data_IF_603822796567
#
_entry.id   IF_603822796567
#
_cell.length_a   1.000
_cell.length_b   1.000
_cell.length_c   1.000
_cell.angle_alpha   90.00
_cell.angle_beta   90.00
_cell.angle_gamma   90.00
#
_symmetry.space_group_name_H-M   'P 1'
#
loop_
_entity.id
_entity.type
_entity.pdbx_description
1 polymer ?
#
# COMPACT_ATOMS: atom_id res chain seq x y z
N UNK A 1 2.32 4.42 1.50
CA UNK A 1 1.94 4.80 0.06
C UNK A 1 0.78 5.87 0.21
N UNK A 2 0.71 6.94 -0.54
CA UNK A 2 -0.07 8.26 -0.09
C UNK A 2 -0.64 8.63 -1.55
N UNK A 3 -2.17 9.25 -1.09
CA UNK A 3 -3.00 9.73 -2.46
C UNK A 3 -3.35 10.94 -1.81
N UNK A 4 -2.83 11.97 -2.64
CA UNK A 4 -3.05 13.37 -2.27
C UNK A 4 -3.26 14.46 -3.17
N UNK A 5 -4.03 13.89 -4.47
CA UNK A 5 -4.46 14.45 -5.65
C UNK A 5 -5.70 15.15 -5.45
N UNK A 6 -6.17 16.03 -4.83
CA UNK A 6 -7.44 16.87 -4.33
C UNK A 6 -8.73 17.07 -4.93
N UNK A 7 -8.33 16.65 -6.44
CA UNK A 7 -9.48 16.42 -7.34
C UNK A 7 -9.94 15.24 -7.40
N UNK A 8 -8.68 14.05 -8.04
CA UNK A 8 -8.99 13.04 -7.92
C UNK A 8 -9.29 11.83 -7.12
N UNK A 9 -8.66 12.12 -5.73
CA UNK A 9 -8.82 11.32 -4.84
C UNK A 9 -9.07 12.09 -3.44
N UNK A 10 -10.03 12.75 -3.19
CA UNK A 10 -10.51 13.55 -1.81
C UNK A 10 -10.89 13.02 -1.42
N UNK A 11 -12.09 11.80 -1.63
CA UNK A 11 -12.25 11.04 -0.62
C UNK A 11 -10.88 10.70 0.20
N UNK A 12 -10.03 9.42 -0.64
CA UNK A 12 -8.83 8.99 -0.09
C UNK A 12 -8.00 9.99 0.46
N UNK A 13 -7.65 10.83 0.34
CA UNK A 13 -7.11 12.39 1.00
C UNK A 13 -7.61 12.43 1.76
N UNK A 14 -8.84 13.22 2.00
CA UNK A 14 -9.76 13.23 3.49
C UNK A 14 -9.99 11.91 4.78
N UNK A 15 -9.72 10.35 3.72
CA UNK A 15 -9.88 9.60 4.75
C UNK A 15 -8.00 9.28 5.45
N UNK A 16 -7.11 9.64 4.96
CA UNK A 16 -5.92 9.11 5.14
C UNK A 16 -5.04 10.61 4.62
N UNK A 17 -4.80 11.42 5.62
CA UNK A 17 -4.11 12.91 5.26
C UNK A 17 -2.49 12.47 5.82
N UNK A 18 -1.87 13.46 5.12
CA UNK A 18 -0.08 13.15 4.86
C UNK A 18 0.61 13.23 6.56
N UNK A 19 -0.22 13.70 7.43
CA UNK A 19 0.20 13.71 8.36
C UNK A 19 0.22 12.73 8.98
N UNK A 20 -1.25 11.97 9.17
CA UNK A 20 -1.10 10.19 9.41
C UNK A 20 0.00 9.55 9.33
N UNK A 21 0.41 9.55 8.23
CA UNK A 21 1.58 8.65 7.39
C UNK A 21 3.01 9.38 8.20
N UNK A 22 3.52 10.67 8.13
CA UNK A 22 4.65 11.11 8.54
C UNK A 22 4.78 10.67 10.27
N UNK A 23 3.52 11.15 11.14
CA UNK A 23 3.06 10.76 12.35
C UNK A 23 3.40 9.30 12.40
N UNK A 24 2.86 8.32 11.60
CA UNK A 24 2.50 6.96 12.02
C UNK A 24 4.02 6.19 11.64
N UNK A 25 4.99 6.97 10.23
CA UNK A 25 6.40 6.59 10.14
C UNK A 25 7.32 6.97 11.52
N UNK A 26 7.31 8.69 11.65
CA UNK A 26 8.15 8.47 13.18
C UNK A 26 7.90 7.58 14.08
N UNK A 27 6.82 7.54 14.68
CA UNK A 27 6.45 6.38 15.29
C UNK A 27 7.17 5.09 15.17
N UNK A 28 7.16 4.54 14.17
CA UNK A 28 8.21 3.19 13.58
C UNK A 28 9.06 3.65 13.76
N UNK A 29 10.19 4.77 13.50
CA UNK A 29 11.56 4.99 13.34
C UNK A 29 11.69 4.64 15.15
N UNK A 30 11.07 5.74 15.87
CA UNK A 30 11.51 5.45 17.56
C UNK A 30 11.58 3.72 17.66
N UNK A 31 11.37 2.94 16.97
CA UNK A 31 11.13 1.43 17.75
C UNK A 31 12.22 1.06 17.05
N UNK A 32 12.45 1.10 15.84
CA UNK A 32 13.28 0.59 14.83
C UNK A 32 13.79 1.90 14.15
N UNK A 33 14.97 2.21 14.86
CA UNK A 33 15.86 3.81 13.96
C UNK A 33 16.55 3.65 12.46
N UNK A 34 17.06 2.59 12.05
CA UNK A 34 17.26 1.85 11.36
C UNK A 34 16.44 1.92 9.77
N UNK A 35 15.04 1.91 10.29
CA UNK A 35 13.84 1.43 9.17
C UNK A 35 13.99 2.44 8.25
N UNK A 36 13.95 1.54 7.07
CA UNK A 36 13.78 2.86 5.55
C UNK A 36 12.72 2.99 5.26
N UNK A 37 11.80 3.98 4.34
CA UNK A 37 10.44 4.03 3.92
C UNK A 37 10.64 3.76 2.36
N UNK A 38 9.92 3.18 1.62
CA UNK A 38 9.77 3.09 0.27
C UNK A 38 8.44 4.20 0.16
N UNK A 39 8.58 5.60 -0.27
CA UNK A 39 7.70 6.25 -0.58
C UNK A 39 6.42 6.22 -2.02
N UNK A 40 5.26 5.74 -2.45
CA UNK A 40 4.97 5.95 -3.26
C UNK A 40 3.90 7.24 -3.19
N UNK A 41 3.86 8.13 -4.00
CA UNK A 41 3.25 9.42 -3.99
C UNK A 41 2.91 9.87 -5.38
N UNK A 42 1.30 10.51 -5.01
CA UNK A 42 0.75 10.42 -6.74
C UNK A 42 1.14 12.36 -7.25
N UNK A 43 1.40 13.36 -5.72
CA UNK A 43 1.77 14.43 -6.22
C UNK A 43 3.40 14.73 -5.48
N UNK A 44 4.19 15.22 -6.35
CA UNK A 44 5.33 15.70 -6.03
C UNK A 44 6.12 16.16 -5.31
N UNK A 45 5.10 17.26 -4.94
CA UNK A 45 5.09 18.16 -3.97
C UNK A 45 4.65 17.76 -2.81
N UNK A 46 4.21 16.92 -2.35
CA UNK A 46 3.51 16.23 -1.20
C UNK A 46 4.55 15.11 -1.01
N UNK A 47 5.23 14.67 -1.89
CA UNK A 47 6.19 13.64 -1.95
C UNK A 47 8.04 14.53 -1.43
N UNK A 48 7.74 15.18 -2.03
CA UNK A 48 9.17 16.08 -1.44
C UNK A 48 9.18 16.30 0.03
N UNK A 49 7.66 17.15 0.44
CA UNK A 49 7.33 17.35 1.88
C UNK A 49 7.55 16.33 3.09
N UNK A 50 7.15 14.75 2.34
CA UNK A 50 7.23 13.51 3.52
C UNK A 50 9.04 13.29 3.33
N UNK A 51 9.48 13.27 2.01
CA UNK A 51 10.58 12.94 2.18
C UNK A 51 11.64 14.31 3.21
N UNK A 52 11.58 15.34 2.87
CA UNK A 52 12.45 16.19 3.91
C UNK A 52 11.48 16.00 5.85
N UNK A 53 10.75 15.83 5.90
CA UNK A 53 9.91 15.35 7.17
C UNK A 53 10.29 14.33 8.24
N UNK A 54 10.49 12.71 6.80
CA UNK A 54 11.27 11.67 7.67
C UNK A 54 12.41 10.94 7.20
N UNK A 55 13.39 11.34 7.71
CA UNK A 55 14.60 10.72 7.28
C UNK A 55 14.62 9.12 6.71
N UNK A 56 15.37 8.54 5.89
CA UNK A 56 15.81 7.29 5.26
C UNK A 56 14.25 7.25 4.24
N UNK A 57 13.70 7.83 3.96
CA UNK A 57 12.58 7.55 3.20
C UNK A 57 13.28 7.85 1.51
N UNK A 58 12.46 7.02 0.79
CA UNK A 58 13.33 6.55 -0.43
C UNK A 58 11.34 6.40 -1.36
N UNK A 59 11.74 7.33 -2.69
CA UNK A 59 10.91 7.52 -3.57
C UNK A 59 11.25 7.32 -5.25
N UNK A 60 10.46 7.12 -6.15
CA UNK A 60 10.80 6.81 -7.43
C UNK A 60 10.77 8.85 -7.44
N UNK A 61 11.95 9.53 -8.31
CA UNK A 61 12.05 10.89 -8.27
C UNK A 61 11.66 11.03 -9.80
N UNK A 62 11.77 10.32 -11.06
CA UNK A 62 10.46 10.76 -12.22
C UNK A 62 10.35 9.77 -12.48
N UNK A 63 8.86 9.87 -12.59
CA UNK A 63 7.27 9.10 -12.51
C UNK A 63 6.55 9.04 -13.80
N UNK A 64 7.50 10.00 -14.35
CA UNK A 64 6.77 10.33 -15.99
C UNK A 64 5.37 10.96 -15.75
N UNK A 65 4.41 11.42 -16.90
CA UNK A 65 3.54 11.78 -16.64
C UNK A 65 2.15 10.77 -16.75
N UNK A 66 1.25 11.53 -16.47
CA UNK A 66 -0.21 10.98 -16.11
C UNK A 66 -0.51 10.09 -17.91
N UNK A 67 -0.68 8.90 -17.82
CA UNK A 67 -1.52 8.33 -18.69
C UNK A 67 -0.25 8.37 -19.95
N UNK A 68 1.12 8.48 -19.45
CA UNK A 68 2.25 8.17 -20.62
C UNK A 68 2.64 6.91 -20.26
N UNK A 69 3.92 5.85 -21.11
CA UNK A 69 4.80 4.87 -21.59
C UNK A 69 5.46 4.76 -19.55
N UNK A 70 6.07 6.15 -19.52
CA UNK A 70 7.15 6.17 -18.32
C UNK A 70 6.07 6.07 -17.11
N UNK A 71 5.33 7.10 -17.31
CA UNK A 71 4.04 6.82 -15.72
C UNK A 71 3.34 5.33 -15.54
N UNK A 72 3.17 4.84 -16.73
CA UNK A 72 2.87 3.10 -16.34
C UNK A 72 3.88 2.73 -15.93
N UNK A 73 5.07 2.63 -16.67
CA UNK A 73 6.27 2.01 -15.73
C UNK A 73 7.20 2.28 -14.46
N UNK A 74 6.69 3.66 -14.22
CA UNK A 74 6.91 4.00 -12.51
C UNK A 74 5.50 3.53 -11.73
N UNK A 75 4.37 3.27 -11.92
CA UNK A 75 3.32 3.03 -11.73
C UNK A 75 3.47 1.48 -11.41
N UNK A 76 4.24 0.76 -12.26
CA UNK A 76 3.83 -0.55 -11.81
C UNK A 76 5.48 -0.83 -10.96
N UNK A 77 6.36 0.15 -11.20
CA UNK A 77 7.82 -0.02 -10.64
C UNK A 77 6.75 0.26 -8.65
N UNK A 78 6.69 1.32 -8.28
CA UNK A 78 5.81 1.16 -7.15
C UNK A 78 4.84 0.21 -6.64
N UNK A 79 4.28 0.12 -7.32
CA UNK A 79 3.19 -1.43 -7.19
C UNK A 79 4.17 -2.36 -6.52
N UNK A 80 4.80 -3.11 -7.36
CA UNK A 80 6.27 -4.01 -6.77
C UNK A 80 7.26 -3.90 -5.65
N UNK A 81 7.67 -2.11 -5.69
CA UNK A 81 8.22 -2.06 -4.41
C UNK A 81 7.55 -1.91 -3.29
N UNK A 82 6.38 -1.19 -2.92
CA UNK A 82 4.91 -1.85 -2.14
C UNK A 82 4.63 -2.71 -1.88
N UNK A 83 4.66 -4.02 -2.32
CA UNK A 83 4.25 -5.16 -2.11
C UNK A 83 5.84 -5.89 -1.60
N UNK A 84 7.14 -5.80 -2.19
CA UNK A 84 8.24 -5.92 -1.51
C UNK A 84 8.48 -5.31 0.26
N UNK A 85 7.50 -4.64 0.71
CA UNK A 85 7.37 -4.07 1.92
C UNK A 85 7.17 -4.86 3.08
N UNK A 86 8.19 -4.75 4.22
CA UNK A 86 7.33 -5.79 5.37
C UNK A 86 6.61 -5.53 6.21
N UNK A 87 6.02 -4.11 5.80
CA UNK A 87 4.68 -3.31 6.49
C UNK A 87 4.15 -2.22 5.34
N UNK A 88 3.24 -2.10 5.16
CA UNK A 88 2.61 -0.97 4.11
C UNK A 88 1.53 -0.20 4.74
N UNK A 89 1.75 1.22 4.86
CA UNK A 89 0.86 2.45 4.92
C UNK A 89 0.34 2.22 3.92
N UNK A 90 -1.04 2.51 3.84
CA UNK A 90 -1.77 2.35 2.57
C UNK A 90 -2.74 3.78 2.95
N UNK A 91 -3.35 4.24 1.63
CA UNK A 91 -4.27 5.62 2.01
C UNK A 91 -5.62 4.38 1.75
N UNK A 92 -6.44 4.57 2.64
CA UNK A 92 -7.92 4.28 2.64
C UNK A 92 -8.47 4.88 1.04
N UNK A 93 -9.04 3.79 0.76
CA UNK A 93 -10.26 3.75 -0.71
C UNK A 93 -8.94 3.72 -1.63
N UNK A 94 -7.84 3.55 -1.52
CA UNK A 94 -6.88 3.18 -2.65
C UNK A 94 -6.95 1.44 -3.13
N UNK A 95 -6.98 1.70 -4.43
CA UNK A 95 -7.28 0.26 -5.24
C UNK A 95 -5.90 -0.15 -5.29
N UNK A 96 -5.03 0.72 -5.50
CA UNK A 96 -3.40 0.71 -5.76
C UNK A 96 -3.19 -0.21 -4.27
N UNK A 97 -3.08 0.09 -3.20
CA UNK A 97 -2.70 -0.26 -2.18
C UNK A 97 -3.40 -1.35 -1.56
N UNK A 98 -4.74 -1.69 -2.06
CA UNK A 98 -5.37 -2.83 -2.11
C UNK A 98 -4.74 -3.69 -3.08
N UNK A 99 -3.82 -3.71 -4.35
CA UNK A 99 -3.21 -4.39 -5.24
C UNK A 99 -1.76 -4.85 -4.59
N UNK A 100 -1.16 -3.69 -4.14
CA UNK A 100 -0.31 -4.17 -3.46
C UNK A 100 -0.31 -5.48 -2.50
N UNK A 101 -1.53 -5.20 -1.95
CA UNK A 101 -1.27 -6.15 -0.66
C UNK A 101 -1.97 -7.54 -1.20
N UNK A 102 -2.44 -7.88 -1.95
CA UNK A 102 -2.67 -8.54 -3.31
C UNK A 102 -1.68 -9.36 -3.62
N UNK A 103 -0.52 -8.60 -3.60
CA UNK A 103 0.82 -9.30 -4.38
C UNK A 103 1.88 -9.39 -2.96
N UNK A 104 1.26 -8.88 -1.99
CA UNK A 104 2.68 -9.31 -0.93
C UNK A 104 1.85 -10.35 -0.32
N UNK A 105 3.26 -11.60 0.98
CA UNK A 105 2.30 -12.30 1.88
C UNK A 105 1.60 -11.78 2.71
N UNK A 106 0.03 -11.95 2.91
CA UNK A 106 -0.76 -11.90 3.90
C UNK A 106 -0.61 -11.91 5.01
N UNK A 107 0.35 -12.07 5.99
CA UNK A 107 0.96 -12.16 7.07
C UNK A 107 1.76 -10.40 7.14
N UNK A 108 1.93 -9.64 6.45
CA UNK A 108 2.66 -8.41 6.46
C UNK A 108 1.70 -7.48 7.00
N UNK A 109 1.77 -6.67 8.21
CA UNK A 109 0.81 -5.71 8.31
C UNK A 109 0.39 -4.62 7.48
N UNK A 110 -0.82 -4.02 7.28
CA UNK A 110 -1.44 -3.57 6.54
C UNK A 110 -2.19 -2.41 7.29
N UNK A 111 -1.64 -1.03 7.33
CA UNK A 111 -2.36 -0.12 8.01
C UNK A 111 -2.94 1.06 7.48
N UNK A 112 -4.02 1.21 7.50
CA UNK A 112 -4.74 2.60 7.00
C UNK A 112 -5.32 4.25 8.24
N UNK A 113 -5.46 5.05 8.07
CA UNK A 113 -5.84 5.86 9.09
C UNK A 113 -7.37 5.65 9.77
N UNK A 114 -7.88 5.40 8.84
CA UNK A 114 -9.50 4.84 9.46
C UNK A 114 -8.92 3.09 10.23
N UNK A 115 -7.90 2.10 10.14
CA UNK A 115 -7.91 0.67 10.17
C UNK A 115 -7.26 0.74 11.78
N UNK A 116 -7.15 1.75 12.32
CA UNK A 116 -5.69 1.68 13.64
C UNK A 116 -4.23 0.80 12.85
N UNK A 117 -3.52 1.32 14.40
CA UNK A 117 -2.03 0.83 13.93
C UNK A 117 -1.88 -0.74 13.96
N UNK A 118 -1.41 -1.40 13.01
CA UNK A 118 -1.00 -2.90 13.50
C UNK A 118 0.00 -2.86 14.28
N UNK A 119 0.55 -4.08 14.56
CA UNK A 119 1.81 -4.03 15.57
C UNK A 119 3.21 -4.81 14.77
N UNK A 120 4.18 -3.80 14.73
CA UNK A 120 5.29 -3.79 14.03
C UNK A 120 5.67 -4.88 13.83
N UNK A 121 6.18 -5.31 12.45
CA UNK A 121 6.87 -6.65 12.11
C UNK A 121 7.96 -6.49 12.06
N UNK A 122 8.84 -6.50 13.15
CA UNK A 122 10.47 -5.90 13.70
C UNK A 122 11.49 -7.50 13.04
N UNK A 123 10.57 -8.40 12.89
CA UNK A 123 11.40 -9.94 12.28
C UNK A 123 11.86 -9.75 11.09
N UNK A 124 10.80 -8.90 10.35
CA UNK A 124 10.36 -8.94 8.97
C UNK A 124 10.46 -10.27 7.96
N UNK A 125 9.52 -11.24 8.77
CA UNK A 125 8.68 -12.12 8.30
C UNK A 125 7.94 -11.86 7.46
N UNK A 126 8.04 -12.87 6.45
CA UNK A 126 6.78 -12.64 5.38
C UNK A 126 6.68 -11.38 4.39
N UNK A 127 8.43 -11.14 3.98
CA UNK A 127 8.09 -10.15 3.26
C UNK A 127 8.53 -10.99 1.82
N UNK A 128 8.33 -10.92 0.80
CA UNK A 128 8.12 -11.32 -0.72
C UNK A 128 9.80 -11.30 -0.72
N UNK A 129 10.51 -12.27 -1.28
CA UNK A 129 11.60 -11.84 -1.62
C UNK A 129 12.10 -12.07 -3.07
N UNK A 130 10.84 -12.13 -3.76
CA UNK A 130 10.78 -11.64 -5.26
C UNK A 130 9.41 -10.95 -5.48
N UNK A 131 9.69 -9.81 -5.63
CA UNK A 131 8.50 -8.96 -5.69
C UNK A 131 7.62 -9.53 -6.92
N UNK A 132 8.22 -9.85 -7.95
CA UNK A 132 7.72 -10.28 -9.25
C UNK A 132 7.19 -11.09 -9.22
N UNK A 133 6.91 -12.25 -8.13
CA UNK A 133 6.24 -13.18 -7.69
C UNK A 133 5.39 -13.38 -7.30
N UNK A 134 4.19 -13.23 -7.58
CA UNK A 134 3.06 -12.69 -6.86
C UNK A 134 3.21 -14.03 -5.58
N UNK A 135 2.72 -13.54 -4.16
CA UNK A 135 2.29 -14.85 -2.94
C UNK A 135 1.44 -15.44 -3.82
N UNK A 136 1.20 -17.13 -3.94
CA UNK A 136 0.71 -18.07 -4.63
C UNK A 136 0.58 -18.53 -3.29
N UNK A 137 -1.50 -18.09 -2.71
CA UNK A 137 -2.38 -18.16 -1.57
C UNK A 137 -2.74 -19.84 -1.35
N UNK A 138 -2.62 -20.39 -2.23
CA UNK A 138 -2.73 -21.72 -1.83
C UNK A 138 -1.60 -22.00 -1.66
N UNK A 139 -0.43 -22.09 -1.76
CA UNK A 139 0.70 -22.52 -0.74
C UNK A 139 0.85 -22.26 0.69
N UNK A 140 -0.32 -21.11 1.04
CA UNK A 140 -0.21 -21.25 2.44
C UNK A 140 -0.97 -21.93 3.02
N UNK A 141 -0.37 -22.45 4.55
CA UNK A 141 -1.44 -23.75 4.79
C UNK A 141 -2.53 -22.65 5.91
N UNK A 142 -1.96 -21.34 6.66
CA UNK A 142 -2.85 -20.37 7.37
C UNK A 142 -4.06 -19.93 7.14
N UNK A 143 -3.73 -19.95 5.11
CA UNK A 143 -5.28 -19.50 4.50
C UNK A 143 -6.73 -19.98 4.71
N UNK A 144 -6.79 -20.72 4.91
CA UNK A 144 -8.07 -21.62 5.59
C UNK A 144 -9.20 -21.15 6.72
N UNK A 145 -7.74 -19.94 7.53
CA UNK A 145 -8.70 -19.58 8.55
C UNK A 145 -9.70 -18.08 8.43
N UNK A 146 -9.13 -17.85 7.26
CA UNK A 146 -10.07 -16.81 6.81
C UNK A 146 -11.52 -16.77 5.64
N UNK A 147 -12.47 -16.99 6.56
CA UNK A 147 -13.78 -17.59 5.65
C UNK A 147 -13.57 -16.60 4.43
N UNK A 148 -13.83 -17.11 3.38
CA UNK A 148 -14.00 -16.98 1.88
C UNK A 148 -15.40 -16.97 2.07
N UNK A 149 -16.01 -15.92 1.94
CA UNK A 149 -17.03 -14.97 1.40
C UNK A 149 -17.08 -15.68 -0.01
N UNK A 150 -17.53 -16.54 -0.42
CA UNK A 150 -17.49 -16.91 -1.65
C UNK A 150 -18.49 -16.07 -2.05
N UNK A 151 -18.11 -15.06 -3.33
CA UNK A 151 -19.05 -14.66 -4.24
C UNK A 151 -19.51 -15.35 -5.49
N UNK A 152 -20.41 -16.14 -5.24
CA UNK A 152 -21.46 -16.69 -6.24
C UNK A 152 -21.76 -16.32 -6.94
N UNK A 153 -21.05 -16.67 -8.16
CA UNK A 153 -21.35 -16.24 -9.51
C UNK A 153 -22.68 -16.47 -10.47
N UNK A 154 -23.59 -16.83 -9.85
CA UNK A 154 -24.71 -17.48 -10.22
C UNK A 154 -25.67 -16.56 -10.35
N UNK A 155 -25.90 -15.89 -11.64
CA UNK A 155 -26.73 -14.84 -12.35
C UNK A 155 -28.45 -14.94 -11.80
N UNK A 156 -28.69 -14.06 -10.73
CA UNK A 156 -30.07 -13.64 -10.47
C UNK A 156 -30.65 -13.24 -11.64
N UNK A 157 -31.33 -14.15 -11.93
CA UNK A 157 -32.71 -13.31 -13.15
C UNK A 157 -33.92 -12.67 -12.39
N UNK A 158 -33.30 -11.42 -13.04
CA UNK A 158 -34.74 -10.34 -13.17
C UNK A 158 -35.98 -10.65 -14.04
N UNK A 159 -37.04 -11.14 -13.13
CA UNK A 159 -37.91 -11.48 -12.85
C UNK A 159 -38.82 -9.84 -12.95
N UNK A 160 -39.68 -9.39 -13.64
CA UNK A 160 -40.34 -8.23 -13.20
C UNK A 160 -41.97 -8.58 -13.03
N UNK A 161 -42.13 -8.24 -12.10
CA UNK A 161 -44.03 -8.27 -11.74
C UNK A 161 -44.21 -6.82 -11.35
#
# INVERSE_FOLDING_TARGET
MIRAHPSRHSKTAAASPVDWFTDRMLAIRRVDPDIRFFLSCDVAAVQRHVEASVDGCYALDDKGGYNTLEGLRSAVADLYLAAGSWHILAAYYSSFATLARRLTDPRIPFETAVGGSAPLNLSRVGAVADPLRPYDRDQDPSAGLVGTRGYDASGGSFTRA
#
